data_IF_315814063937
#
_entry.id   IF_315814063937
#
_cell.length_a   1.000
_cell.length_b   1.000
_cell.length_c   1.000
_cell.angle_alpha   90.00
_cell.angle_beta   90.00
_cell.angle_gamma   90.00
#
_symmetry.space_group_name_H-M   'P 1'
#
loop_
_entity.id
_entity.type
_entity.pdbx_description
1 polymer ?
#
# COMPACT_ATOMS: atom_id res chain seq x y z
N UNK A 1 -15.35 16.07 -15.97
CA UNK A 1 -15.02 14.54 -15.33
C UNK A 1 -13.98 14.06 -16.86
N UNK A 2 -13.10 13.71 -16.71
CA UNK A 2 -12.56 12.86 -17.92
C UNK A 2 -13.11 11.52 -17.48
N UNK A 3 -13.60 10.66 -18.79
CA UNK A 3 -13.50 9.34 -19.16
C UNK A 3 -12.65 8.74 -18.80
N UNK A 4 -12.37 7.73 -18.25
CA UNK A 4 -11.33 7.03 -17.58
C UNK A 4 -11.80 5.93 -19.33
N UNK A 5 -10.99 5.61 -19.77
CA UNK A 5 -11.07 5.02 -20.79
C UNK A 5 -10.97 3.73 -20.44
N UNK A 6 -11.50 2.83 -20.65
CA UNK A 6 -11.91 1.08 -19.60
C UNK A 6 -10.62 0.69 -20.10
N UNK A 7 -9.12 0.58 -19.48
CA UNK A 7 -8.37 -0.15 -19.60
C UNK A 7 -8.37 -1.40 -20.11
N UNK A 8 -7.71 -1.72 -21.07
CA UNK A 8 -7.86 -2.76 -21.93
C UNK A 8 -7.04 -4.11 -21.48
N UNK A 9 -6.97 -5.21 -20.21
CA UNK A 9 -6.56 -5.95 -19.35
C UNK A 9 -6.89 -6.92 -19.62
N UNK A 10 -6.16 -8.33 -19.58
CA UNK A 10 -6.46 -9.73 -19.57
C UNK A 10 -7.35 -9.85 -18.66
N UNK A 11 -8.69 -11.11 -18.82
CA UNK A 11 -9.18 -11.43 -17.75
C UNK A 11 -8.42 -11.99 -16.78
N UNK A 12 -7.54 -12.96 -16.86
CA UNK A 12 -6.61 -12.79 -15.71
C UNK A 12 -5.91 -11.80 -14.85
N UNK A 13 -5.58 -10.89 -15.09
CA UNK A 13 -4.96 -9.33 -14.72
C UNK A 13 -6.42 -9.07 -13.87
N UNK A 14 -7.47 -8.98 -14.41
CA UNK A 14 -8.48 -8.65 -13.51
C UNK A 14 -8.85 -9.45 -12.35
N UNK A 15 -8.88 -10.58 -12.79
CA UNK A 15 -8.86 -11.59 -11.67
C UNK A 15 -8.01 -11.61 -10.43
N UNK A 16 -6.80 -10.79 -10.76
CA UNK A 16 -5.43 -10.95 -9.83
C UNK A 16 -5.40 -9.98 -9.24
N UNK A 17 -6.05 -8.68 -10.39
CA UNK A 17 -6.24 -7.36 -9.01
C UNK A 17 -7.48 -7.36 -8.41
N UNK A 18 -8.63 -8.41 -8.69
CA UNK A 18 -9.40 -8.50 -7.61
C UNK A 18 -8.97 -9.14 -6.38
N UNK A 19 -7.99 -10.33 -6.31
CA UNK A 19 -7.89 -10.82 -5.13
C UNK A 19 -6.73 -10.40 -4.86
N UNK A 20 -5.72 -9.43 -5.31
CA UNK A 20 -4.97 -8.48 -4.16
C UNK A 20 -5.69 -7.52 -3.67
N UNK A 21 -6.81 -6.72 -3.92
CA UNK A 21 -7.49 -5.96 -3.23
C UNK A 21 -8.26 -6.43 -2.22
N UNK A 22 -8.70 -7.65 -2.63
CA UNK A 22 -9.35 -8.48 -1.33
C UNK A 22 -8.62 -9.17 -0.10
N UNK A 23 -7.36 -9.50 0.08
CA UNK A 23 -6.24 -9.84 0.98
C UNK A 23 -5.92 -8.77 1.22
N UNK A 24 -5.53 -7.61 0.99
CA UNK A 24 -5.22 -6.56 1.25
C UNK A 24 -6.39 -5.60 2.00
N UNK A 25 -7.72 -5.46 1.82
CA UNK A 25 -8.99 -5.54 2.34
C UNK A 25 -9.33 -4.12 2.17
N UNK A 26 -8.98 -3.62 0.59
CA UNK A 26 -9.00 -2.09 -0.07
C UNK A 26 -9.64 -2.32 -1.00
N UNK A 27 -10.33 -1.28 -2.13
CA UNK A 27 -11.27 -1.15 -3.06
C UNK A 27 -9.67 -1.01 -4.45
N UNK A 28 -9.73 -1.81 -5.32
CA UNK A 28 -9.02 -2.15 -6.47
C UNK A 28 -9.35 -1.69 -7.55
N UNK A 29 -8.18 -0.77 -8.38
CA UNK A 29 -8.66 -0.26 -9.72
C UNK A 29 -7.05 -0.86 -10.34
N UNK A 30 -7.51 -0.56 -11.54
CA UNK A 30 -6.67 -0.99 -12.67
C UNK A 30 -6.44 0.47 -13.61
N UNK A 31 -5.58 0.99 -13.84
CA UNK A 31 -4.91 2.08 -14.43
C UNK A 31 -3.88 1.69 -15.57
N UNK A 32 -3.80 2.19 -16.55
CA UNK A 32 -3.05 2.38 -18.24
C UNK A 32 -1.27 1.80 -17.75
N UNK A 33 -1.39 1.03 -18.22
CA UNK A 33 0.06 0.31 -17.84
C UNK A 33 0.54 -1.32 -18.26
N UNK A 34 -0.41 -2.37 -17.70
CA UNK A 34 -1.83 -2.07 -16.84
C UNK A 34 -1.03 -2.07 -15.52
N UNK A 35 -1.44 -1.44 -14.50
CA UNK A 35 -1.24 -1.29 -12.81
C UNK A 35 -2.84 -1.61 -12.06
N UNK A 36 -2.56 -2.71 -11.18
CA UNK A 36 -3.43 -2.65 -10.11
C UNK A 36 -3.14 -1.99 -8.72
N UNK A 37 -4.26 -0.93 -8.28
CA UNK A 37 -3.49 -0.09 -7.43
C UNK A 37 -4.72 -0.27 -6.43
N UNK A 38 -4.65 -0.81 -5.19
CA UNK A 38 -5.43 -0.79 -3.82
C UNK A 38 -5.12 0.39 -2.42
N UNK A 39 -6.34 0.75 -2.37
CA UNK A 39 -6.10 1.86 -1.29
C UNK A 39 -6.80 0.89 -0.26
N UNK A 40 -6.76 1.49 1.12
CA UNK A 40 -7.53 1.14 1.98
C UNK A 40 -7.19 2.73 3.10
N UNK A 41 -8.49 3.09 3.87
CA UNK A 41 -7.95 3.69 4.88
C UNK A 41 -7.88 3.37 5.92
N UNK A 42 -7.14 3.66 6.77
CA UNK A 42 -6.73 3.71 8.70
C UNK A 42 -7.33 4.23 9.41
N UNK A 43 -7.39 3.42 10.36
CA UNK A 43 -8.07 4.36 11.31
C UNK A 43 -7.26 5.54 12.51
N UNK A 44 -6.08 6.14 11.63
CA UNK A 44 -5.51 7.26 12.29
C UNK A 44 -5.80 8.13 12.59
N UNK A 45 -5.64 8.48 13.89
CA UNK A 45 -6.59 9.72 14.73
C UNK A 45 -5.68 11.08 15.45
N UNK A 46 -4.35 11.17 14.10
CA UNK A 46 -3.53 12.48 13.89
C UNK A 46 -4.45 14.00 14.13
N UNK A 47 -3.74 14.84 14.85
CA UNK A 47 -3.94 16.34 14.19
C UNK A 47 -2.72 16.71 13.38
N UNK A 48 -3.27 17.46 12.10
CA UNK A 48 -2.12 19.04 11.83
C UNK A 48 -2.27 19.97 11.88
N UNK A 49 -1.71 20.84 12.66
CA UNK A 49 -2.09 22.39 12.88
C UNK A 49 -3.01 22.19 13.63
N UNK A 50 -3.27 21.20 14.60
CA UNK A 50 -4.01 21.28 15.76
C UNK A 50 -5.30 20.74 15.36
N UNK A 51 -5.68 20.66 13.75
CA UNK A 51 -7.41 20.50 13.64
C UNK A 51 -6.78 18.35 12.96
N UNK A 52 -8.26 17.59 13.64
CA UNK A 52 -8.23 16.48 13.11
C UNK A 52 -8.03 16.37 11.93
N UNK A 53 -7.68 15.46 11.34
CA UNK A 53 -7.41 15.18 9.93
C UNK A 53 -8.33 13.33 9.61
N UNK A 54 -9.09 13.80 8.63
CA UNK A 54 -9.77 12.65 7.80
C UNK A 54 -9.19 12.45 6.08
N UNK A 55 -8.18 13.01 5.88
CA UNK A 55 -7.80 12.89 4.61
C UNK A 55 -7.06 11.64 4.35
N UNK A 56 -7.52 10.98 2.67
CA UNK A 56 -6.53 10.12 2.52
C UNK A 56 -5.30 10.24 2.70
N UNK A 57 -5.05 12.05 2.02
CA UNK A 57 -3.34 12.05 2.06
C UNK A 57 -2.56 11.39 3.37
N UNK A 58 -3.09 11.46 4.44
CA UNK A 58 -3.08 10.78 5.61
C UNK A 58 -2.97 9.64 6.12
N UNK A 59 -3.96 9.12 6.28
CA UNK A 59 -4.61 7.58 5.93
C UNK A 59 -4.64 7.11 4.90
N UNK A 60 -4.57 6.69 3.62
CA UNK A 60 -4.31 6.08 2.96
C UNK A 60 -2.99 4.95 2.77
N UNK A 61 -3.49 3.84 3.19
CA UNK A 61 -2.60 2.51 2.70
C UNK A 61 -2.61 2.28 1.43
N UNK A 62 -1.47 2.12 0.57
CA UNK A 62 -1.73 2.27 -0.86
C UNK A 62 -0.70 1.04 -1.16
N UNK A 63 -1.41 0.26 -2.16
CA UNK A 63 -0.56 -0.94 -2.57
C UNK A 63 -0.76 -1.31 -4.08
N UNK A 64 0.26 -1.69 -4.79
CA UNK A 64 -0.10 -2.23 -6.70
C UNK A 64 1.47 -3.56 -6.77
N UNK A 65 0.42 -3.50 -7.71
CA UNK A 65 1.74 -4.58 -8.80
C UNK A 65 1.17 -3.79 -9.97
N UNK A 66 2.65 -3.99 -10.56
CA UNK A 66 2.95 -3.91 -12.37
C UNK A 66 4.16 -4.98 -13.16
N UNK A 67 4.21 -5.05 -14.21
CA UNK A 67 5.21 -5.17 -14.99
C UNK A 67 4.99 -7.05 -14.50
N UNK A 68 3.92 -7.53 -14.58
CA UNK A 68 3.97 -9.01 -14.53
C UNK A 68 4.54 -9.51 -15.74
N UNK A 69 5.35 -10.53 -15.23
CA UNK A 69 6.46 -11.60 -16.07
C UNK A 69 5.43 -13.05 -16.37
N UNK A 70 6.25 -13.67 -17.54
CA UNK A 70 5.61 -14.86 -17.91
C UNK A 70 5.77 -15.79 -16.53
N UNK A 71 6.74 -15.89 -15.46
CA UNK A 71 6.60 -16.41 -14.26
C UNK A 71 5.76 -16.20 -13.27
N UNK A 72 5.02 -15.45 -13.21
CA UNK A 72 3.79 -14.61 -12.59
C UNK A 72 4.23 -13.81 -10.96
N UNK A 73 5.43 -12.81 -11.57
CA UNK A 73 6.19 -12.23 -10.82
C UNK A 73 5.94 -10.78 -11.50
N UNK A 74 5.88 -9.80 -10.33
CA UNK A 74 5.84 -8.31 -11.11
C UNK A 74 6.22 -7.74 -9.63
N UNK A 75 6.20 -6.06 -10.60
CA UNK A 75 7.11 -4.86 -9.55
C UNK A 75 5.72 -4.73 -8.31
N UNK A 76 5.76 -4.75 -7.25
CA UNK A 76 4.91 -5.10 -6.30
C UNK A 76 5.69 -3.39 -5.07
N UNK A 77 4.40 -2.59 -4.94
CA UNK A 77 4.90 -1.59 -4.22
C UNK A 77 3.73 -1.72 -3.04
N UNK A 78 3.79 -0.28 -1.83
CA UNK A 78 3.48 -0.50 -0.58
C UNK A 78 3.73 0.78 0.18
N UNK A 79 2.91 1.34 0.57
CA UNK A 79 2.94 2.77 1.27
C UNK A 79 2.28 2.89 2.53
N UNK A 80 2.72 3.03 3.82
CA UNK A 80 1.54 3.37 4.95
C UNK A 80 2.32 4.25 5.36
N UNK A 81 1.12 5.46 6.36
CA UNK A 81 1.27 5.82 7.10
C UNK A 81 1.59 5.32 8.85
N UNK A 82 2.52 5.62 9.49
CA UNK A 82 2.85 5.15 10.88
C UNK A 82 2.88 5.57 11.76
N UNK A 83 2.56 5.56 13.09
CA UNK A 83 3.25 6.27 14.29
C UNK A 83 5.01 6.33 14.23
N UNK A 84 5.43 7.14 14.83
CA UNK A 84 7.37 7.02 14.99
C UNK A 84 7.29 5.74 15.85
N UNK A 85 6.75 5.45 16.97
CA UNK A 85 7.26 4.76 17.92
C UNK A 85 6.86 3.07 17.36
N UNK A 86 5.99 3.17 16.04
CA UNK A 86 5.71 1.48 15.68
C UNK A 86 6.78 1.20 14.25
N UNK A 87 7.55 2.78 14.01
CA UNK A 87 8.36 2.37 12.73
C UNK A 87 9.58 0.89 12.50
N UNK A 88 9.96 0.54 14.02
CA UNK A 88 10.77 -0.47 14.13
C UNK A 88 10.09 -2.03 14.20
N UNK A 89 8.38 -1.63 14.50
CA UNK A 89 7.72 -3.02 14.50
C UNK A 89 7.63 -2.95 12.98
N UNK A 90 6.94 -2.41 12.19
CA UNK A 90 6.46 -2.52 10.26
C UNK A 90 7.92 -2.89 10.35
N UNK A 91 8.92 -2.11 10.60
CA UNK A 91 10.50 -2.77 9.14
C UNK A 91 10.47 -3.91 9.48
N UNK A 92 10.70 -4.26 10.90
CA UNK A 92 10.63 -5.59 11.25
C UNK A 92 10.32 -6.99 10.73
N UNK A 93 9.11 -6.71 10.58
CA UNK A 93 7.96 -7.06 10.02
C UNK A 93 7.78 -7.78 8.47
N UNK A 94 8.35 -6.69 7.99
CA UNK A 94 8.25 -6.45 6.46
C UNK A 94 9.57 -7.49 6.03
N UNK A 95 11.20 -7.03 6.73
CA UNK A 95 12.26 -7.45 6.58
C UNK A 95 12.00 -9.09 6.89
N UNK A 96 11.67 -9.54 7.90
CA UNK A 96 11.62 -10.92 8.54
C UNK A 96 10.75 -11.67 7.35
N UNK A 97 9.98 -10.87 6.75
CA UNK A 97 9.04 -11.81 5.56
C UNK A 97 9.88 -11.31 3.92
N UNK A 98 11.13 -11.07 3.63
CA UNK A 98 12.38 -10.83 3.08
C UNK A 98 11.57 -9.73 1.62
N UNK A 99 10.72 -8.59 2.53
CA UNK A 99 10.68 -7.60 1.88
C UNK A 99 11.17 -6.11 1.79
N UNK A 100 11.60 -5.32 0.80
CA UNK A 100 12.58 -4.41 1.38
C UNK A 100 11.93 -3.33 1.42
N UNK A 101 12.54 -2.91 2.86
CA UNK A 101 11.98 -1.47 2.92
C UNK A 101 12.74 -0.54 2.23
N UNK A 102 12.53 0.45 1.83
CA UNK A 102 12.96 1.62 0.53
C UNK A 102 13.01 2.70 0.93
N UNK A 103 12.09 3.22 1.52
CA UNK A 103 12.38 4.47 2.06
C UNK A 103 11.54 4.63 3.78
N UNK A 104 11.70 5.52 4.57
CA UNK A 104 11.26 6.43 6.06
C UNK A 104 11.50 7.47 5.73
N UNK A 105 10.31 8.56 6.06
CA UNK A 105 10.15 10.00 6.03
C UNK A 105 8.98 10.10 6.28
N UNK A 106 8.91 12.15 6.78
CA UNK A 106 7.62 12.31 6.79
C UNK A 106 7.27 13.26 5.70
N UNK A 107 5.91 13.42 6.02
CA UNK A 107 5.39 14.31 4.72
C UNK A 107 4.69 15.86 5.52
N UNK A 108 4.67 15.60 6.97
CA UNK A 108 3.76 17.21 7.59
C UNK A 108 4.73 17.33 8.91
N UNK A 109 4.20 18.83 9.02
CA UNK A 109 5.06 19.07 9.93
C UNK A 109 4.09 19.55 11.09
N UNK A 110 4.31 19.79 12.48
CA UNK A 110 3.00 20.27 13.79
C UNK A 110 2.52 18.96 13.39
N UNK A 111 2.60 18.08 13.01
CA UNK A 111 1.52 16.87 13.43
C UNK A 111 1.67 15.91 14.73
N UNK A 112 0.45 15.46 15.31
CA UNK A 112 0.24 14.92 16.82
C UNK A 112 -0.46 13.70 16.68
N UNK A 113 -0.33 12.49 17.21
CA UNK A 113 1.29 11.69 17.20
C UNK A 113 2.17 12.12 16.06
N UNK A 114 3.48 12.12 16.22
CA UNK A 114 4.46 11.66 15.05
C UNK A 114 4.10 11.07 13.63
N UNK A 115 4.07 11.53 12.59
CA UNK A 115 3.71 10.83 11.43
C UNK A 115 4.90 10.04 10.69
N UNK A 116 5.21 9.20 10.24
CA UNK A 116 6.13 8.66 9.71
C UNK A 116 5.63 8.02 8.57
N UNK A 117 6.41 7.78 6.85
CA UNK A 117 5.79 7.32 5.89
C UNK A 117 7.17 6.04 5.56
N UNK A 118 6.28 4.65 5.51
CA UNK A 118 7.08 3.90 5.11
C UNK A 118 6.98 3.36 3.61
N UNK A 119 7.84 3.32 2.83
CA UNK A 119 7.78 2.46 1.53
C UNK A 119 8.64 1.09 1.85
N UNK A 120 7.89 0.39 0.78
CA UNK A 120 8.83 -0.96 0.24
C UNK A 120 8.33 -1.41 -0.93
N UNK A 121 9.05 -2.63 -1.57
CA UNK A 121 9.14 -2.61 -2.48
C UNK A 121 9.32 -4.79 -2.68
N UNK A 122 9.09 -5.03 -3.65
CA UNK A 122 9.34 -6.77 -3.99
C UNK A 122 9.20 -6.82 -5.62
N UNK A 123 9.86 -7.29 -5.99
CA UNK A 123 9.76 -8.91 -7.44
C UNK A 123 9.06 -10.01 -6.93
N UNK A 124 7.75 -10.16 -6.90
CA UNK A 124 7.35 -11.19 -6.17
C UNK A 124 5.79 -11.48 -6.25
N UNK A 125 5.30 -12.73 -6.92
CA UNK A 125 3.86 -13.22 -6.90
C UNK A 125 3.19 -12.03 -6.09
N UNK A 126 1.88 -11.02 -6.85
CA UNK A 126 1.42 -10.30 -6.22
C UNK A 126 0.11 -10.62 -4.98
N UNK A 127 -0.07 -12.22 -4.98
CA UNK A 127 -0.52 -12.69 -4.21
C UNK A 127 -0.06 -12.94 -2.99
N UNK A 128 1.14 -13.40 -2.97
CA UNK A 128 2.22 -13.86 -1.87
C UNK A 128 2.67 -12.70 -1.67
N UNK A 129 2.97 -11.59 -2.16
CA UNK A 129 3.45 -10.24 -1.41
C UNK A 129 2.21 -9.38 -0.91
N UNK A 130 1.11 -9.41 -1.05
CA UNK A 130 0.05 -8.89 -1.05
C UNK A 130 -0.93 -9.27 0.79
N UNK A 131 -0.81 -11.08 1.01
CA UNK A 131 -0.52 -11.92 2.38
C UNK A 131 0.82 -11.47 3.00
N UNK A 132 2.02 -11.27 2.61
CA UNK A 132 2.74 -10.91 3.76
C UNK A 132 2.64 -9.32 4.28
N UNK A 133 2.07 -8.37 3.17
CA UNK A 133 2.25 -7.32 3.58
C UNK A 133 1.12 -6.89 4.46
N UNK A 134 0.29 -7.91 4.30
CA UNK A 134 -0.68 -7.74 5.07
C UNK A 134 -1.02 -7.75 6.92
N UNK A 135 -0.35 -9.02 6.94
CA UNK A 135 0.41 -9.81 8.08
C UNK A 135 1.56 -8.22 8.68
N UNK A 136 2.09 -7.93 8.00
CA UNK A 136 3.38 -6.93 8.33
C UNK A 136 2.74 -5.90 8.99
N UNK A 137 1.34 -5.77 8.49
CA UNK A 137 0.52 -3.98 8.58
C UNK A 137 -0.59 -4.67 9.61
N UNK A 138 -0.73 -5.86 10.06
CA UNK A 138 -2.07 -6.16 10.78
C UNK A 138 -2.55 -5.71 12.22
N UNK A 139 -1.04 -5.38 12.51
CA UNK A 139 -1.05 -4.34 13.92
C UNK A 139 -1.56 -3.04 14.14
N UNK A 140 -1.87 -2.74 12.59
CA UNK A 140 -1.71 -0.65 12.23
C UNK A 140 -3.76 -0.80 11.86
N UNK A 141 -4.42 -2.13 11.98
CA UNK A 141 -5.70 -2.06 12.05
C UNK A 141 -6.22 -2.52 10.36
#
# INVERSE_FOLDING_TARGET
MAHKAKTKVSPQFKRLCARFGKILGGESEIDSGPVCFVMRLTNLRETILGRRTLSPLVRAQMFSFESLDKSGRALCLGETAVHQNQVNRLMSNLRKRGIKVTALHNHWLKENPRLMYMHWEAIENPIVFARKTKESIAFLG
#
